data_IF_258994626824
#
_entry.id   IF_258994626824
#
_cell.length_a   1.000
_cell.length_b   1.000
_cell.length_c   1.000
_cell.angle_alpha   90.00
_cell.angle_beta   90.00
_cell.angle_gamma   90.00
#
_symmetry.space_group_name_H-M   'P 1'
#
loop_
_entity.id
_entity.type
_entity.pdbx_description
1 polymer ?
#
# COMPACT_ATOMS: atom_id res chain seq x y z
N UNK A 1 10.68 2.89 -0.66
CA UNK A 1 9.79 3.37 -1.99
C UNK A 1 8.06 3.04 -1.49
N UNK A 2 8.19 1.55 -1.60
CA UNK A 2 6.56 1.24 -1.43
C UNK A 2 6.27 1.31 -0.48
N UNK A 3 6.49 1.53 0.83
CA UNK A 3 5.79 2.27 1.87
C UNK A 3 5.66 3.91 2.12
N UNK A 4 6.82 4.03 1.60
CA UNK A 4 6.77 6.01 1.10
C UNK A 4 5.14 6.11 0.43
N UNK A 5 5.11 5.39 -0.49
CA UNK A 5 4.01 5.39 -1.20
C UNK A 5 2.51 5.09 -0.40
N UNK A 6 2.88 4.02 0.90
CA UNK A 6 1.93 3.96 1.70
C UNK A 6 1.84 5.24 2.93
N UNK A 7 2.93 5.70 2.97
CA UNK A 7 2.73 6.91 3.70
C UNK A 7 2.37 8.48 3.33
N UNK A 8 2.68 8.38 1.95
CA UNK A 8 2.33 9.84 1.33
C UNK A 8 0.33 9.23 0.97
N UNK A 9 -0.16 8.41 0.72
CA UNK A 9 -1.55 7.89 0.77
C UNK A 9 -2.47 7.85 2.52
N UNK A 10 -1.61 7.75 3.42
CA UNK A 10 -2.38 7.79 4.93
C UNK A 10 -2.25 9.79 4.71
N UNK A 11 -1.37 10.05 4.48
CA UNK A 11 -1.24 11.59 4.77
C UNK A 11 -2.06 12.55 3.98
N UNK A 12 -2.62 12.01 2.88
CA UNK A 12 -3.46 12.35 1.89
C UNK A 12 -5.24 11.94 2.54
N UNK A 13 -5.09 11.11 3.36
CA UNK A 13 -6.34 10.72 3.74
C UNK A 13 -6.83 11.43 5.18
N UNK A 14 -5.38 12.50 5.44
CA UNK A 14 -5.76 13.42 6.70
C UNK A 14 -4.89 13.12 7.55
N UNK A 15 -4.46 12.33 7.36
CA UNK A 15 -2.91 11.54 8.99
C UNK A 15 -1.77 12.50 8.77
N UNK A 16 -1.92 13.09 10.28
CA UNK A 16 -1.49 14.06 10.42
C UNK A 16 0.44 13.76 11.73
N UNK A 17 0.39 12.35 11.51
CA UNK A 17 1.70 11.42 11.56
C UNK A 17 1.86 10.22 11.09
N UNK A 18 2.95 10.29 10.00
CA UNK A 18 2.90 8.89 9.76
C UNK A 18 4.66 8.43 9.91
N UNK A 19 4.87 7.33 10.70
CA UNK A 19 5.90 6.69 11.03
C UNK A 19 6.61 5.91 10.29
N UNK A 20 7.48 5.63 9.96
CA UNK A 20 8.26 4.74 9.03
C UNK A 20 8.96 3.93 9.94
N UNK A 21 9.17 2.74 9.74
CA UNK A 21 9.91 1.75 10.02
C UNK A 21 10.69 0.37 9.05
N UNK A 22 11.77 0.03 9.79
CA UNK A 22 11.96 -1.11 9.01
C UNK A 22 12.47 -2.31 10.09
N UNK A 23 11.82 -3.06 9.90
CA UNK A 23 12.03 -4.25 10.65
C UNK A 23 13.12 -5.61 9.40
N UNK A 24 13.63 -6.67 10.57
CA UNK A 24 14.63 -6.88 10.09
C UNK A 24 14.57 -7.82 8.47
N UNK A 25 13.00 -8.36 8.28
CA UNK A 25 12.46 -8.65 6.94
C UNK A 25 12.11 -7.64 6.19
N UNK A 26 11.23 -6.82 6.47
CA UNK A 26 10.33 -5.75 5.73
C UNK A 26 10.49 -4.12 6.30
N UNK A 27 10.15 -3.36 5.73
CA UNK A 27 9.55 -1.93 6.01
C UNK A 27 8.50 -2.01 6.10
N UNK A 28 8.03 -0.46 6.75
CA UNK A 28 6.74 -0.58 7.15
C UNK A 28 6.57 1.03 7.21
N UNK A 29 5.07 1.49 6.99
CA UNK A 29 4.34 2.68 7.19
C UNK A 29 3.08 2.94 8.53
N UNK A 30 3.31 3.42 9.02
CA UNK A 30 2.27 3.10 9.59
C UNK A 30 1.78 5.01 10.53
N UNK A 31 0.24 5.06 10.99
CA UNK A 31 -0.29 5.96 11.51
C UNK A 31 -0.99 6.05 12.96
N UNK A 32 -1.12 7.28 13.48
CA UNK A 32 -1.76 6.74 14.61
C UNK A 32 -3.04 7.49 14.46
N UNK A 33 -3.57 7.62 13.52
CA UNK A 33 -5.12 7.69 12.99
C UNK A 33 -6.20 6.99 12.51
N UNK A 34 -7.09 6.85 12.47
CA UNK A 34 -8.00 6.50 12.18
C UNK A 34 -8.55 6.17 10.72
N UNK A 35 -8.54 5.25 9.72
CA UNK A 35 -8.93 5.15 8.32
C UNK A 35 -10.28 4.65 7.54
N UNK A 36 -11.05 5.54 7.55
CA UNK A 36 -12.17 4.34 6.94
C UNK A 36 -12.03 3.51 6.09
N UNK A 37 -12.72 2.57 5.83
CA UNK A 37 -12.88 1.14 4.73
C UNK A 37 -12.39 1.84 3.51
N UNK A 38 -12.85 2.47 2.95
CA UNK A 38 -12.24 2.87 1.55
C UNK A 38 -10.89 3.58 1.47
N UNK A 39 -10.59 5.11 2.20
CA UNK A 39 -9.50 5.34 2.75
C UNK A 39 -8.23 4.50 2.46
N UNK A 40 -8.54 3.24 3.63
CA UNK A 40 -7.29 1.97 3.68
C UNK A 40 -7.43 1.33 2.82
N UNK A 41 -8.38 0.86 1.65
CA UNK A 41 -8.53 0.10 0.69
C UNK A 41 -7.38 0.85 -0.46
N UNK A 42 -7.70 2.40 -0.42
CA UNK A 42 -6.94 2.92 -1.74
C UNK A 42 -5.52 3.13 -0.84
N UNK A 43 -5.14 3.59 0.59
CA UNK A 43 -3.73 3.62 0.82
C UNK A 43 -3.42 2.03 0.43
N UNK A 44 -3.91 1.08 0.59
CA UNK A 44 -3.50 -0.76 0.84
C UNK A 44 -2.73 -0.35 -0.63
N UNK A 45 -3.61 -0.02 -1.73
CA UNK A 45 -3.37 -0.42 -3.03
C UNK A 45 -2.64 0.62 -3.65
N UNK A 46 -2.31 1.75 -3.30
CA UNK A 46 -1.56 2.93 -4.19
C UNK A 46 -0.04 2.61 -4.15
N UNK A 47 1.00 1.69 -3.50
CA UNK A 47 2.22 1.44 -4.26
C UNK A 47 1.78 0.20 -5.30
N UNK A 48 1.24 -0.31 -5.35
CA UNK A 48 1.39 -1.23 -6.12
C UNK A 48 0.53 -0.81 -7.54
N UNK A 49 -0.50 0.15 -7.75
CA UNK A 49 -1.01 0.39 -8.82
C UNK A 49 -0.15 2.30 -9.23
N UNK A 50 0.66 2.96 -8.34
CA UNK A 50 1.41 4.10 -8.86
C UNK A 50 2.73 3.41 -9.26
N UNK A 51 3.64 2.01 -8.82
CA UNK A 51 4.61 1.75 -9.55
C UNK A 51 4.14 0.89 -10.39
N UNK A 52 2.80 0.60 -10.97
CA UNK A 52 2.93 -0.92 -11.76
C UNK A 52 2.44 0.37 -13.32
N UNK A 53 1.69 1.12 -13.09
CA UNK A 53 1.85 2.47 -13.82
C UNK A 53 3.17 3.14 -13.95
N UNK A 54 3.71 3.57 -13.29
CA UNK A 54 5.10 3.96 -13.69
C UNK A 54 5.76 3.22 -14.28
N UNK A 55 5.99 1.65 -14.23
CA UNK A 55 7.03 0.81 -14.66
C UNK A 55 5.95 0.82 -15.91
N UNK A 56 4.78 0.13 -15.91
CA UNK A 56 4.64 0.39 -17.48
C UNK A 56 4.78 1.50 -18.30
N UNK A 57 4.65 2.56 -17.67
CA UNK A 57 5.30 4.00 -18.84
C UNK A 57 6.50 3.34 -19.56
N UNK A 58 7.44 3.29 -18.07
CA UNK A 58 9.00 2.75 -18.43
C UNK A 58 9.52 2.04 -19.50
N UNK A 59 8.54 0.55 -19.38
CA UNK A 59 8.91 -0.25 -20.07
C UNK A 59 8.21 -0.25 -21.60
N UNK A 60 7.24 0.65 -22.02
CA UNK A 60 6.62 1.17 -23.05
C UNK A 60 7.62 2.34 -23.80
N UNK A 61 8.36 3.32 -23.21
CA UNK A 61 9.23 3.73 -23.74
C UNK A 61 11.04 3.44 -23.97
N UNK A 62 11.35 2.95 -23.13
CA UNK A 62 12.93 2.09 -22.73
C UNK A 62 12.96 1.31 -23.98
N UNK A 63 12.10 0.66 -24.59
CA UNK A 63 12.08 -0.37 -25.31
C UNK A 63 12.39 -1.80 -25.60
N UNK A 64 12.59 -2.83 -26.04
CA UNK A 64 13.10 -4.37 -25.77
C UNK A 64 14.19 -4.25 -25.04
N UNK A 65 15.21 -3.33 -25.36
CA UNK A 65 16.21 -3.40 -24.82
C UNK A 65 16.18 -3.83 -23.17
N UNK A 66 15.55 -2.85 -22.47
CA UNK A 66 15.14 -3.11 -21.15
C UNK A 66 14.00 -3.73 -20.92
N UNK A 67 12.99 -4.10 -21.65
CA UNK A 67 11.80 -4.95 -21.42
C UNK A 67 11.72 -6.03 -20.36
N UNK A 68 13.02 -6.74 -20.22
CA UNK A 68 13.02 -7.97 -19.14
C UNK A 68 13.16 -7.52 -17.90
N UNK A 69 14.57 -6.18 -17.96
CA UNK A 69 14.69 -6.04 -16.93
C UNK A 69 13.41 -5.38 -15.37
N UNK A 70 12.91 -4.25 -16.81
CA UNK A 70 11.47 -3.38 -16.18
C UNK A 70 10.69 -4.01 -15.70
N UNK A 71 10.08 -5.40 -16.75
CA UNK A 71 9.24 -6.54 -16.42
C UNK A 71 9.16 -7.20 -15.06
N UNK A 72 10.49 -7.59 -15.17
CA UNK A 72 11.04 -8.31 -14.08
C UNK A 72 10.46 -7.60 -12.40
N UNK A 73 10.78 -6.33 -12.51
CA UNK A 73 10.61 -5.50 -11.65
C UNK A 73 9.57 -5.18 -11.33
N UNK A 74 8.57 -5.11 -12.47
CA UNK A 74 7.06 -4.81 -12.39
C UNK A 74 6.59 -6.24 -11.47
N UNK A 75 6.74 -7.15 -12.17
CA UNK A 75 6.17 -8.81 -11.47
C UNK A 75 6.77 -8.28 -9.53
N UNK A 76 7.90 -7.95 -9.52
CA UNK A 76 7.85 -7.93 -7.98
C UNK A 76 7.49 -6.90 -7.70
N UNK A 77 6.86 -5.88 -7.94
CA UNK A 77 5.99 -5.10 -7.19
C UNK A 77 4.51 -5.35 -7.11
N UNK A 78 3.99 -6.64 -8.03
CA UNK A 78 2.93 -6.74 -7.89
C UNK A 78 3.25 -8.35 -6.76
N UNK A 79 4.25 -8.63 -6.79
CA UNK A 79 4.22 -10.27 -5.47
C UNK A 79 4.43 -8.92 -4.24
N UNK A 80 5.44 -8.20 -4.13
CA UNK A 80 6.06 -7.68 -3.12
C UNK A 80 4.51 -7.08 -2.61
N UNK A 81 3.01 -6.93 -2.95
CA UNK A 81 2.39 -6.00 -2.65
C UNK A 81 0.92 -7.32 -2.29
N UNK A 82 1.27 -8.73 -1.68
CA UNK A 82 0.75 -9.46 -1.90
C UNK A 82 -0.04 -9.21 -0.71
N UNK A 83 0.97 -8.83 0.13
CA UNK A 83 0.40 -8.82 1.74
C UNK A 83 -0.63 -7.72 1.88
N UNK A 84 -0.73 -6.61 1.01
CA UNK A 84 -1.95 -5.54 0.99
C UNK A 84 -2.90 -6.08 -0.02
N UNK A 85 -3.10 -7.05 -0.96
CA UNK A 85 -4.25 -7.37 -1.71
C UNK A 85 -4.74 -8.35 -0.64
N UNK A 86 -3.88 -8.92 0.92
CA UNK A 86 -5.00 -9.72 1.38
C UNK A 86 -5.26 -9.38 2.63
N UNK A 87 -4.95 -7.90 2.76
CA UNK A 87 -5.35 -6.98 3.74
C UNK A 87 -6.73 -6.11 3.07
N UNK A 88 -6.50 -5.75 1.76
CA UNK A 88 -7.75 -4.90 1.37
C UNK A 88 -9.03 -6.43 0.95
N UNK A 89 -8.60 -7.38 0.89
CA UNK A 89 -9.77 -8.45 0.93
C UNK A 89 -10.42 -8.59 1.91
N UNK A 90 -9.41 -8.95 3.19
CA UNK A 90 -10.14 -8.71 3.93
C UNK A 90 -11.00 -7.67 5.05
N UNK A 91 -10.66 -7.14 4.23
CA UNK A 91 -11.14 -5.30 4.82
C UNK A 91 -12.30 -5.12 3.95
N UNK A 92 -12.41 -5.35 2.49
CA UNK A 92 -13.57 -6.16 1.69
C UNK A 92 -14.60 -6.19 2.18
N UNK A 93 -14.74 -7.18 3.05
CA UNK A 93 -15.61 -8.34 3.94
C UNK A 93 -16.45 -7.64 5.14
N UNK A 94 -15.33 -6.67 5.57
CA UNK A 94 -15.60 -6.04 7.07
C UNK A 94 -16.84 -4.97 6.55
N UNK A 95 -17.34 -4.49 7.87
CA UNK A 95 -18.90 -3.60 7.78
C UNK A 95 -18.30 -2.52 7.26
N UNK A 96 -19.00 -1.71 6.84
CA UNK A 96 -18.91 -0.38 6.41
C UNK A 96 -17.96 0.50 7.02
N UNK A 97 -18.64 0.50 8.47
CA UNK A 97 -18.33 1.49 9.14
C UNK A 97 -17.09 1.19 9.82
N UNK A 98 -16.25 0.01 9.68
CA UNK A 98 -15.11 -0.13 10.19
C UNK A 98 -14.25 0.73 10.08
N UNK A 99 -13.30 1.08 10.90
CA UNK A 99 -12.23 1.98 11.45
C UNK A 99 -11.12 0.84 11.32
N UNK A 100 -10.01 1.41 10.44
CA UNK A 100 -8.35 0.60 10.72
C UNK A 100 -7.71 1.63 11.10
N UNK A 101 -7.36 1.00 12.37
CA UNK A 101 -5.61 1.82 13.01
C UNK A 101 -4.87 0.70 12.70
N UNK A 102 -3.23 1.21 11.84
CA UNK A 102 -2.48 0.81 11.26
C UNK A 102 -0.97 1.48 12.26
N UNK A 103 -0.94 0.36 12.98
CA UNK A 103 0.73 1.25 13.64
C UNK A 103 1.82 0.68 12.59
N UNK A 104 1.52 0.34 11.58
CA UNK A 104 2.57 -0.32 10.90
C UNK A 104 3.33 -1.50 11.23
N UNK A 105 2.90 -1.90 12.84
CA UNK A 105 3.69 -3.28 13.47
C UNK A 105 2.31 -4.37 13.23
N UNK A 106 1.12 -3.32 13.77
CA UNK A 106 -0.19 -4.33 14.23
C UNK A 106 -1.28 -3.43 13.49
N UNK A 107 -1.93 -4.23 13.02
CA UNK A 107 -3.58 -3.39 12.53
C UNK A 107 -4.88 -3.89 13.20
N UNK A 108 -5.01 -3.17 13.81
CA UNK A 108 -6.81 -3.09 14.62
C UNK A 108 -7.73 -2.33 13.88
N UNK A 109 -8.60 -2.94 14.29
CA UNK A 109 -10.24 -2.44 13.21
C UNK A 109 -11.31 -2.73 14.39
N UNK A 110 -11.89 -1.46 14.34
CA UNK A 110 -12.93 -1.16 15.11
C UNK A 110 -14.30 -0.66 14.48
N UNK A 111 -15.15 -1.39 14.73
CA UNK A 111 -16.84 -0.96 14.36
C UNK A 111 -17.81 -0.67 15.62
N UNK A 112 -18.57 0.02 15.01
CA UNK A 112 -19.54 0.47 16.20
C UNK A 112 -20.43 -1.16 16.75
N UNK A 113 -20.60 -2.35 15.63
CA UNK A 113 -21.42 -2.96 16.26
C UNK A 113 -20.49 -3.89 16.75
#
# INVERSE_FOLDING_TARGET
LHELVHGMAMKFFGSKTVKYGFSLLYAYAGSKDYFNKNMYIVTALAPMMIWGVVLMILNLICGIEWFWVIYLIQIYNIAGSTGDMYVVHKISKMPKDVLVFDSGVSMEFYSAE
#
